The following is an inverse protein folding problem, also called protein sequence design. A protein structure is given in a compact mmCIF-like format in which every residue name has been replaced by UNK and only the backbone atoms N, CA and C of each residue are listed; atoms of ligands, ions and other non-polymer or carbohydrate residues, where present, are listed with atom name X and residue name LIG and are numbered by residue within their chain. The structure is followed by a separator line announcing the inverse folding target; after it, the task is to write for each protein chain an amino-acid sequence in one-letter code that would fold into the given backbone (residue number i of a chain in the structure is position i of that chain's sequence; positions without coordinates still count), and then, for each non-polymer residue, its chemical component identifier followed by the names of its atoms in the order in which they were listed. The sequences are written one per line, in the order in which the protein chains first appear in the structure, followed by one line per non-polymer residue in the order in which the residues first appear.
data_IF_089221197998
#
_entry.id   IF_089221197998
#
_cell.length_a   1.000
_cell.length_b   1.000
_cell.length_c   1.000
_cell.angle_alpha   90.00
_cell.angle_beta   90.00
_cell.angle_gamma   90.00
#
_symmetry.space_group_name_H-M   'P 1'
#
loop_
_entity.id
_entity.type
_entity.pdbx_description
1 polymer ?
#
# COMPACT_ATOMS: atom_id res chain seq x y z
N UNK A 1 28.64 -20.76 -39.26
CA UNK A 1 28.18 -20.35 -38.08
C UNK A 1 27.89 -18.71 -38.96
N UNK A 2 26.18 -18.26 -38.63
CA UNK A 2 26.56 -17.06 -38.94
C UNK A 2 24.53 -16.56 -39.17
N UNK A 3 23.95 -17.67 -38.76
CA UNK A 3 22.36 -17.18 -38.72
C UNK A 3 21.82 -17.75 -37.45
N UNK A 4 22.27 -17.79 -36.59
CA UNK A 4 21.81 -17.78 -34.93
C UNK A 4 21.69 -16.47 -34.52
N UNK A 5 22.86 -15.10 -34.88
CA UNK A 5 22.88 -13.76 -34.02
C UNK A 5 21.04 -13.27 -34.02
N UNK A 6 20.50 -13.50 -35.20
CA UNK A 6 19.34 -12.85 -35.77
C UNK A 6 18.10 -13.14 -34.75
N UNK A 7 17.84 -14.02 -34.11
CA UNK A 7 16.97 -14.31 -33.63
C UNK A 7 16.12 -13.27 -32.08
N UNK A 8 17.67 -13.49 -31.52
CA UNK A 8 17.44 -12.86 -29.69
C UNK A 8 17.28 -11.23 -29.63
N UNK A 9 17.27 -10.84 -31.14
CA UNK A 9 16.54 -9.25 -31.17
C UNK A 9 15.58 -9.03 -31.28
N UNK A 10 14.68 -9.99 -32.09
CA UNK A 10 13.16 -9.44 -32.20
C UNK A 10 12.34 -9.68 -30.69
N UNK A 11 12.89 -9.90 -29.67
CA UNK A 11 11.85 -10.04 -28.60
C UNK A 11 11.83 -8.96 -27.20
N UNK A 12 12.51 -7.66 -27.50
CA UNK A 12 13.05 -6.57 -26.89
C UNK A 12 11.97 -5.55 -27.93
N UNK A 13 10.69 -5.88 -28.75
CA UNK A 13 9.66 -4.53 -28.95
C UNK A 13 8.40 -4.80 -28.90
N UNK A 14 8.44 -5.85 -27.60
CA UNK A 14 6.54 -5.38 -26.94
C UNK A 14 6.86 -4.73 -25.96
N UNK A 15 5.82 -3.43 -26.68
CA UNK A 15 5.53 -2.22 -25.16
C UNK A 15 4.93 -3.20 -24.19
N UNK A 16 5.81 -3.35 -22.91
CA UNK A 16 5.47 -3.66 -21.63
C UNK A 16 4.16 -2.44 -21.98
N UNK A 17 2.92 -2.56 -22.05
CA UNK A 17 2.00 -1.56 -21.54
C UNK A 17 1.90 -1.65 -20.20
N UNK A 18 2.32 -0.14 -19.48
CA UNK A 18 2.81 -0.21 -18.39
C UNK A 18 1.12 -0.20 -17.64
N UNK A 19 0.63 -1.36 -17.48
CA UNK A 19 -0.85 -1.72 -16.04
C UNK A 19 -0.57 -2.06 -14.56
N UNK A 20 -1.32 -1.13 -14.52
CA UNK A 20 -1.79 -1.30 -12.80
C UNK A 20 -1.63 -2.96 -12.61
N UNK A 21 -0.99 -3.66 -11.59
CA UNK A 21 -0.91 -4.83 -10.98
C UNK A 21 -1.70 -4.70 -9.53
N UNK A 22 -2.41 -5.81 -9.41
CA UNK A 22 -3.72 -6.14 -8.09
C UNK A 22 -3.01 -7.55 -7.69
N UNK A 23 -2.72 -7.64 -6.46
CA UNK A 23 -2.59 -8.94 -5.75
C UNK A 23 -3.60 -8.79 -4.51
N UNK A 24 -4.58 -10.06 -4.92
CA UNK A 24 -5.61 -10.19 -3.91
C UNK A 24 -4.54 -10.94 -2.99
N UNK A 25 -4.98 -11.18 -1.37
CA UNK A 25 -4.64 -11.89 -0.22
C UNK A 25 -4.43 -13.38 -0.32
N UNK A 26 -5.24 -14.10 -1.73
CA UNK A 26 -5.10 -15.30 -2.03
C UNK A 26 -3.90 -15.24 -2.64
N UNK A 27 -2.68 -14.61 -2.83
CA UNK A 27 -1.55 -14.32 -3.13
C UNK A 27 -1.79 -13.82 -5.19
N UNK A 28 -2.69 -13.87 -5.96
CA UNK A 28 -3.30 -14.05 -7.05
C UNK A 28 -3.19 -12.34 -7.56
N UNK A 29 -2.25 -12.13 -8.29
CA UNK A 29 -1.84 -10.90 -9.20
C UNK A 29 -2.26 -10.98 -10.79
N UNK A 30 -2.80 -9.95 -10.75
CA UNK A 30 -4.21 -9.38 -11.94
C UNK A 30 -3.13 -8.48 -12.18
N UNK A 31 -2.94 -7.99 -14.06
CA UNK A 31 -2.54 -7.29 -14.71
C UNK A 31 -3.98 -6.42 -15.35
N UNK A 32 -4.20 -5.03 -14.93
CA UNK A 32 -5.52 -4.25 -15.13
C UNK A 32 -5.12 -2.50 -15.22
N UNK A 33 -6.32 -1.82 -14.87
CA UNK A 33 -6.51 -0.50 -14.64
C UNK A 33 -7.33 -0.43 -13.80
N UNK A 34 -6.52 0.30 -12.61
CA UNK A 34 -8.01 0.87 -11.19
C UNK A 34 -8.46 2.19 -11.60
N UNK A 35 -9.56 1.59 -11.82
CA UNK A 35 -10.62 3.38 -12.36
C UNK A 35 -10.76 3.65 -11.18
N UNK A 36 -11.05 3.03 -10.02
CA UNK A 36 -11.94 3.83 -9.12
C UNK A 36 -11.46 3.29 -7.64
N UNK A 37 -10.67 3.93 -6.36
CA UNK A 37 -11.08 3.13 -5.48
C UNK A 37 -11.59 4.16 -4.45
N UNK A 38 -12.88 3.01 -3.57
CA UNK A 38 -13.71 4.09 -2.40
C UNK A 38 -13.47 3.10 -1.08
N UNK A 39 -13.73 3.47 -0.38
CA UNK A 39 -13.89 3.16 1.69
C UNK A 39 -14.01 1.39 1.41
N UNK A 40 -14.94 1.10 0.14
CA UNK A 40 -14.94 -0.32 0.56
C UNK A 40 -14.75 -1.30 -0.65
N UNK A 41 -14.72 -0.83 -1.77
CA UNK A 41 -14.65 -1.51 -2.61
C UNK A 41 -13.29 -0.81 -3.67
N UNK A 42 -13.02 -1.61 -4.56
CA UNK A 42 -12.08 -0.78 -5.48
C UNK A 42 -12.35 -1.77 -6.81
N UNK A 43 -12.52 -0.14 -7.76
CA UNK A 43 -12.92 -1.46 -8.80
C UNK A 43 -11.79 -1.03 -9.78
N UNK A 44 -11.34 -2.27 -10.59
CA UNK A 44 -10.65 -2.78 -11.51
C UNK A 44 -11.22 -3.53 -12.66
N UNK A 45 -10.54 -2.86 -13.78
CA UNK A 45 -10.44 -3.28 -15.27
C UNK A 45 -9.41 -4.19 -15.36
N UNK A 46 -10.05 -5.05 -16.25
CA UNK A 46 -8.68 -6.12 -16.82
C UNK A 46 -10.20 -6.99 -17.86
N UNK A 47 -9.12 -7.17 -18.90
CA UNK A 47 -9.27 -7.90 -20.25
C UNK A 47 -10.95 -7.30 -20.56
N UNK A 48 -11.15 -6.23 -20.47
CA UNK A 48 -12.44 -5.44 -20.66
C UNK A 48 -13.45 -5.86 -20.36
N UNK A 49 -13.39 -6.14 -19.02
CA UNK A 49 -14.06 -6.81 -17.52
C UNK A 49 -14.10 -5.99 -16.52
N UNK A 50 -15.30 -4.94 -15.70
CA UNK A 50 -15.02 -3.86 -14.70
C UNK A 50 -15.45 -4.94 -13.47
N UNK A 51 -14.29 -4.89 -12.61
CA UNK A 51 -14.19 -6.15 -11.39
C UNK A 51 -14.65 -4.88 -10.08
N UNK A 52 -15.45 -5.52 -9.47
CA UNK A 52 -15.61 -4.56 -8.32
C UNK A 52 -14.97 -5.75 -6.78
N UNK A 53 -13.96 -5.27 -6.86
CA UNK A 53 -13.22 -6.42 -5.64
C UNK A 53 -13.16 -5.80 -4.32
N UNK A 54 -13.77 -6.25 -2.74
CA UNK A 54 -13.91 -5.76 -1.84
C UNK A 54 -12.17 -5.51 -0.76
N UNK A 55 -12.06 -4.19 -0.76
CA UNK A 55 -10.81 -4.06 -0.31
C UNK A 55 -10.06 -4.64 0.70
N UNK A 56 -10.96 -5.75 1.49
CA UNK A 56 -10.77 -6.95 2.15
C UNK A 56 -9.72 -7.97 1.51
N UNK A 57 -10.12 -7.90 0.37
CA UNK A 57 -9.75 -9.00 -0.16
C UNK A 57 -8.52 -8.65 -0.66
N UNK A 58 -7.11 -7.52 -0.74
CA UNK A 58 -6.71 -6.76 -1.40
C UNK A 58 -5.32 -6.68 -1.11
N UNK A 59 -4.29 -7.57 -0.77
CA UNK A 59 -3.22 -7.74 -0.14
C UNK A 59 -2.58 -6.24 -0.78
N UNK A 60 -2.37 -5.83 -1.65
CA UNK A 60 -1.39 -4.91 -2.42
C UNK A 60 -1.74 -4.18 -3.94
N UNK A 61 -1.85 -3.30 -4.38
CA UNK A 61 -2.02 -2.39 -5.82
C UNK A 61 -0.82 -1.96 -5.88
N UNK A 62 0.08 -2.33 -7.09
CA UNK A 62 1.01 -1.48 -7.48
C UNK A 62 0.46 -0.81 -8.67
N UNK A 63 0.70 0.26 -8.57
CA UNK A 63 0.34 1.46 -10.12
C UNK A 63 1.69 1.65 -10.48
N UNK A 64 1.69 1.78 -11.90
CA UNK A 64 2.73 1.66 -12.94
C UNK A 64 3.06 3.58 -12.88
N UNK A 65 2.26 4.01 -12.57
CA UNK A 65 2.54 5.74 -12.94
C UNK A 65 1.27 6.37 -12.19
N UNK A 66 1.43 7.03 -11.35
CA UNK A 66 0.41 8.16 -10.71
C UNK A 66 0.59 9.16 -12.24
N UNK A 67 0.13 8.65 -13.02
CA UNK A 67 0.34 9.94 -14.27
C UNK A 67 -0.60 10.81 -13.96
N UNK A 68 -0.12 12.00 -14.13
CA UNK A 68 -0.67 13.49 -13.73
C UNK A 68 -1.49 14.24 -14.42
N UNK A 69 -2.13 15.23 -14.74
CA UNK A 69 -2.71 16.74 -14.44
C UNK A 69 -3.81 16.62 -14.70
N UNK A 70 -4.51 15.19 -14.14
CA UNK A 70 -6.04 15.32 -12.98
C UNK A 70 -6.11 14.16 -12.43
N UNK A 71 -5.04 14.02 -11.18
CA UNK A 71 -4.91 13.26 -10.13
C UNK A 71 -6.11 12.85 -9.58
N UNK A 72 -6.59 11.80 -10.10
CA UNK A 72 -7.55 11.00 -9.12
C UNK A 72 -7.38 10.87 -8.09
N UNK A 73 -7.85 11.39 -7.05
CA UNK A 73 -8.01 11.52 -5.39
C UNK A 73 -7.98 9.69 -5.12
N UNK A 74 -9.20 9.05 -5.89
CA UNK A 74 -8.78 7.76 -5.59
C UNK A 74 -6.98 6.74 -5.90
N UNK A 75 -6.75 7.44 -6.96
CA UNK A 75 -5.27 6.45 -6.90
C UNK A 75 -3.87 7.21 -6.35
N UNK A 76 -4.25 8.52 -5.55
CA UNK A 76 -3.42 9.22 -4.71
C UNK A 76 -3.50 8.29 -3.38
N UNK A 77 -4.71 7.71 -3.09
CA UNK A 77 -5.08 7.30 -2.03
C UNK A 77 -4.67 5.64 -2.21
N UNK A 78 -4.72 5.08 -3.15
CA UNK A 78 -4.02 3.85 -2.67
C UNK A 78 -2.68 4.40 -3.17
N UNK A 79 -1.92 4.86 -4.16
CA UNK A 79 -0.43 5.21 -3.35
C UNK A 79 0.30 4.91 -2.03
N UNK A 80 -0.72 6.40 -1.61
CA UNK A 80 -0.75 6.72 -0.45
C UNK A 80 -0.71 5.13 1.10
N UNK A 81 -1.90 4.86 0.65
CA UNK A 81 -1.62 3.59 1.29
C UNK A 81 -0.99 2.48 1.61
N UNK A 82 -0.45 2.55 0.03
CA UNK A 82 0.90 1.36 -0.15
C UNK A 82 1.52 1.59 0.30
N UNK A 83 2.31 3.18 0.75
CA UNK A 83 3.76 3.85 0.87
C UNK A 83 2.90 3.95 3.03
N UNK A 84 2.23 3.61 2.95
CA UNK A 84 1.71 3.47 4.72
C UNK A 84 2.05 2.23 5.26
N UNK A 85 2.00 1.03 4.07
CA UNK A 85 2.46 -0.38 4.66
C UNK A 85 3.86 -0.49 4.36
N UNK A 86 4.71 0.27 3.14
CA UNK A 86 6.42 0.14 3.51
C UNK A 86 6.81 0.52 5.10
N UNK A 87 6.04 1.59 5.53
CA UNK A 87 6.14 2.08 6.95
C UNK A 87 7.13 0.79 8.04
N UNK A 88 6.28 -0.27 7.92
CA UNK A 88 6.70 -1.88 8.44
C UNK A 88 6.88 -1.87 10.05
N UNK A 89 6.54 -0.51 10.92
CA UNK A 89 6.46 -0.56 12.29
C UNK A 89 5.64 -1.58 12.63
N UNK A 90 5.06 -2.74 12.33
CA UNK A 90 3.98 -3.23 12.83
C UNK A 90 4.35 -3.80 14.06
N UNK A 91 5.76 -4.88 13.95
CA UNK A 91 6.54 -5.35 15.25
C UNK A 91 6.82 -4.35 16.66
N UNK A 92 6.77 -2.85 16.13
CA UNK A 92 7.39 -1.62 17.40
C UNK A 92 5.60 -1.55 18.04
N UNK A 93 4.94 -1.34 16.94
CA UNK A 93 3.05 -0.90 17.89
C UNK A 93 2.54 -1.94 18.37
N UNK A 94 2.50 -3.26 18.03
CA UNK A 94 2.58 -4.53 18.34
C UNK A 94 3.29 -4.91 20.24
N UNK A 95 4.69 -4.41 19.72
CA UNK A 95 5.43 -4.26 21.66
C UNK A 95 5.16 -3.46 22.49
N UNK A 96 4.76 -2.14 21.77
CA UNK A 96 4.57 -1.00 22.78
C UNK A 96 2.54 -1.02 23.07
N UNK A 97 1.97 -1.59 22.11
CA UNK A 97 0.34 -2.15 22.61
C UNK A 97 0.67 -3.06 23.95
N UNK A 98 1.55 -4.03 23.66
CA UNK A 98 2.02 -5.02 24.85
C UNK A 98 2.06 -4.70 25.94
N UNK A 99 3.26 -3.64 26.21
CA UNK A 99 3.96 -3.37 27.04
C UNK A 99 2.99 -2.04 28.17
N UNK A 100 2.68 -0.66 27.06
CA UNK A 100 2.03 0.30 27.25
C UNK A 100 0.71 0.23 27.14
N UNK A 101 -0.06 -0.81 26.85
CA UNK A 101 -1.51 -1.20 26.93
C UNK A 101 -2.04 -0.19 25.80
N UNK A 102 -3.28 0.21 26.64
CA UNK A 102 -4.40 1.37 26.34
C UNK A 102 -3.43 2.70 25.64
N UNK A 103 -2.42 2.96 26.49
CA UNK A 103 -1.55 4.29 25.77
C UNK A 103 -0.85 4.50 24.60
N UNK A 104 -0.35 3.62 24.45
CA UNK A 104 -0.08 3.43 23.32
C UNK A 104 -1.34 3.28 21.80
N UNK A 105 -2.35 2.83 21.79
CA UNK A 105 -3.19 2.78 21.48
C UNK A 105 -3.82 4.37 21.21
N UNK A 106 -3.92 4.73 22.65
CA UNK A 106 -4.48 6.34 22.74
C UNK A 106 -2.92 7.38 21.65
N UNK A 107 -1.60 7.12 21.79
CA UNK A 107 -0.96 7.62 21.08
C UNK A 107 -1.09 7.47 19.92
N UNK A 108 -0.89 6.72 19.32
CA UNK A 108 -1.55 6.11 17.58
C UNK A 108 -2.54 6.91 17.05
N UNK A 109 -3.85 6.95 18.03
CA UNK A 109 -5.11 7.49 17.79
C UNK A 109 -4.42 9.21 17.46
N UNK A 110 -3.48 9.57 18.12
CA UNK A 110 -3.65 11.28 18.06
C UNK A 110 -2.36 11.55 17.35
N UNK A 111 -1.47 10.85 17.29
CA UNK A 111 -0.24 10.89 16.03
C UNK A 111 -0.24 11.28 14.45
N UNK A 112 -0.50 11.86 13.96
CA UNK A 112 -0.05 12.66 12.95
C UNK A 112 0.90 12.12 12.26
N UNK A 113 0.62 11.01 11.21
CA UNK A 113 1.96 10.10 10.53
C UNK A 113 2.49 11.19 8.97
N UNK A 114 3.29 11.09 9.03
CA UNK A 114 3.74 11.90 7.64
C UNK A 114 4.96 11.21 6.74
N UNK A 115 4.75 11.06 5.71
CA UNK A 115 5.43 10.18 4.70
C UNK A 115 7.03 10.61 4.77
N UNK A 116 7.43 11.73 5.21
CA UNK A 116 8.66 12.42 5.33
C UNK A 116 9.30 11.83 6.60
N UNK A 117 8.42 11.36 7.60
CA UNK A 117 8.92 11.28 8.88
C UNK A 117 9.51 9.92 9.10
N UNK A 118 9.14 9.03 7.68
CA UNK A 118 9.37 7.62 7.92
C UNK A 118 10.79 7.71 6.66
N UNK A 119 11.97 6.83 6.90
CA UNK A 119 12.84 6.88 6.40
C UNK A 119 12.89 6.16 5.24
N UNK A 120 12.31 4.95 5.68
CA UNK A 120 11.46 3.85 4.36
C UNK A 120 10.82 4.13 3.47
N UNK A 121 9.88 4.89 4.34
CA UNK A 121 9.17 5.52 2.87
C UNK A 121 9.51 6.17 1.77
N UNK A 122 10.49 7.38 2.76
CA UNK A 122 11.10 8.52 2.21
C UNK A 122 12.58 7.82 0.90
N UNK A 123 12.61 6.38 1.05
CA UNK A 123 13.63 5.91 0.48
C UNK A 123 13.34 5.15 -0.83
N UNK A 124 11.98 4.57 -0.77
CA UNK A 124 11.43 3.62 -1.59
C UNK A 124 10.38 3.56 -2.42
N UNK A 125 9.66 5.03 -1.62
CA UNK A 125 8.19 5.67 -2.78
C UNK A 125 8.70 6.57 -4.08
N UNK A 126 8.04 5.56 -5.05
CA UNK A 126 8.14 6.40 -6.20
C UNK A 126 7.00 7.99 -6.32
N UNK A 127 6.50 8.02 -4.90
CA UNK A 127 5.35 8.91 -5.03
C UNK A 127 5.97 10.53 -3.69
N UNK A 128 7.13 10.63 -4.10
CA UNK A 128 7.68 11.60 -2.96
C UNK A 128 7.25 13.02 -3.81
N UNK A 129 7.29 13.14 -4.86
CA UNK A 129 6.35 14.35 -4.77
C UNK A 129 5.10 14.86 -4.60
N UNK A 130 4.20 13.73 -4.37
CA UNK A 130 2.80 14.03 -3.64
C UNK A 130 2.97 14.03 -2.10
N UNK A 131 4.41 14.16 -1.39
CA UNK A 131 4.16 13.98 -0.06
C UNK A 131 3.78 14.99 0.49
N UNK A 132 3.62 16.33 0.02
CA UNK A 132 2.84 17.21 0.44
C UNK A 132 1.23 17.51 -0.04
N UNK A 133 1.03 17.10 -0.79
CA UNK A 133 -0.44 16.94 -1.36
C UNK A 133 -1.64 16.20 0.13
N UNK A 134 -2.41 17.21 0.20
CA UNK A 134 -3.31 17.25 1.14
C UNK A 134 -4.41 15.98 1.20
N UNK A 135 -4.54 15.75 -0.10
CA UNK A 135 -5.56 14.18 -0.24
C UNK A 135 -4.58 13.44 -0.21
N UNK A 136 -3.34 13.21 -0.59
CA UNK A 136 -1.97 12.28 -0.38
C UNK A 136 -1.89 12.14 1.22
N UNK A 137 -1.47 13.31 2.14
CA UNK A 137 -1.39 13.36 3.23
C UNK A 137 -2.21 12.15 4.09
N UNK A 138 -3.76 12.85 4.02
CA UNK A 138 -5.10 12.31 4.42
C UNK A 138 -5.14 10.81 4.46
N UNK A 139 -4.97 10.54 3.10
CA UNK A 139 -4.91 8.92 3.18
C UNK A 139 -3.61 8.59 3.77
N UNK A 140 -2.67 8.83 3.53
CA UNK A 140 -1.41 7.86 4.58
C UNK A 140 -1.35 8.28 5.82
N UNK A 141 -2.18 9.41 6.32
CA UNK A 141 -1.85 9.28 7.74
C UNK A 141 -3.30 8.49 8.23
N UNK A 142 -4.28 8.30 7.07
CA UNK A 142 -5.32 7.32 7.59
C UNK A 142 -5.09 5.92 8.19
N UNK A 143 -4.27 5.78 6.74
CA UNK A 143 -4.11 4.11 6.82
C UNK A 143 -2.91 3.96 7.94
N UNK A 144 -1.72 4.88 7.57
CA UNK A 144 -0.67 4.19 9.19
C UNK A 144 -1.28 4.39 10.09
N UNK A 145 -2.07 5.18 10.37
CA UNK A 145 -2.68 5.42 12.36
C UNK A 145 -3.80 4.00 11.96
N UNK A 146 -4.45 3.40 11.22
CA UNK A 146 -5.01 2.21 11.01
C UNK A 146 -3.89 1.00 11.40
N UNK A 147 -3.16 1.04 10.71
CA UNK A 147 -2.39 -0.42 10.86
C UNK A 147 -1.50 0.17 12.68
N UNK A 148 -0.90 1.17 12.98
CA UNK A 148 -0.14 1.36 14.37
C UNK A 148 -1.50 1.19 15.44
N UNK A 149 -2.41 1.34 15.03
CA UNK A 149 -3.61 1.09 16.30
C UNK A 149 -3.99 0.00 16.43
N UNK A 150 -4.52 -1.04 15.08
CA UNK A 150 -4.51 -2.77 15.30
C UNK A 150 -3.40 -3.31 15.68
N UNK A 151 -2.23 -3.09 15.25
CA UNK A 151 -0.90 -3.65 15.97
C UNK A 151 -0.58 -3.62 17.22
N UNK A 152 -1.07 -2.27 18.03
CA UNK A 152 -1.20 -1.65 19.24
C UNK A 152 -2.34 -2.89 19.97
N UNK A 153 -3.34 -2.77 18.96
CA UNK A 153 -4.57 -3.19 20.32
C UNK A 153 -4.41 -4.70 20.26
N UNK A 154 -3.69 -5.84 19.22
CA UNK A 154 -3.31 -7.28 19.15
C UNK A 154 -2.24 -7.17 20.35
N UNK A 155 -0.96 -6.34 20.38
CA UNK A 155 -0.37 -6.46 21.24
C UNK A 155 -0.84 -6.30 22.81
N UNK A 156 -1.53 -5.35 23.19
CA UNK A 156 -2.27 -5.35 23.92
C UNK A 156 -3.21 -6.55 24.61
N UNK A 157 -3.73 -7.20 23.46
CA UNK A 157 -4.80 -8.60 23.81
C UNK A 157 -3.90 -10.02 23.83
N UNK A 158 -2.40 -9.87 23.48
CA UNK A 158 -1.89 -11.20 23.39
C UNK A 158 -0.59 -11.05 24.66
N UNK A 159 -0.57 -9.55 24.86
CA UNK A 159 0.53 -9.75 26.35
C UNK A 159 0.42 -10.72 27.22
N UNK A 160 -1.15 -10.30 27.61
CA UNK A 160 -0.73 -10.94 29.37
C UNK A 160 -0.71 -12.67 29.26
N UNK A 161 -0.36 -13.37 27.32
CA UNK A 161 0.02 -14.69 27.36
C UNK A 161 1.75 -14.74 27.32
N UNK A 162 2.22 -13.05 27.18
CA UNK A 162 3.80 -13.76 27.27
C UNK A 162 4.57 -13.75 28.58
N UNK A 163 3.52 -12.67 29.52
CA UNK A 163 3.77 -12.56 31.03
C UNK A 163 3.40 -13.71 31.98
N UNK A 164 2.69 -14.91 31.74
CA UNK A 164 1.42 -16.33 31.85
C UNK A 164 2.70 -17.53 31.89
N UNK A 165 4.06 -17.78 31.10
CA UNK A 165 4.82 -18.95 30.67
C UNK A 165 6.05 -18.18 31.43
#
# INVERSE_FOLDING_TARGET
MKKIVTFLFALSLFPLEAMDVLILNSGKAFSGEVIRASKRNLTFKADNNTFVIPLSDIAFVGLDKIAGNNDDPSKLCVAASNDARLRGRIFNNLLAGGIFGPLAVGYDLLKNYRPKDDWKVVLHSPNAAYFNDPTYLYCYNRQAKLHATVAAVVGMAVSPVWYNK
#
